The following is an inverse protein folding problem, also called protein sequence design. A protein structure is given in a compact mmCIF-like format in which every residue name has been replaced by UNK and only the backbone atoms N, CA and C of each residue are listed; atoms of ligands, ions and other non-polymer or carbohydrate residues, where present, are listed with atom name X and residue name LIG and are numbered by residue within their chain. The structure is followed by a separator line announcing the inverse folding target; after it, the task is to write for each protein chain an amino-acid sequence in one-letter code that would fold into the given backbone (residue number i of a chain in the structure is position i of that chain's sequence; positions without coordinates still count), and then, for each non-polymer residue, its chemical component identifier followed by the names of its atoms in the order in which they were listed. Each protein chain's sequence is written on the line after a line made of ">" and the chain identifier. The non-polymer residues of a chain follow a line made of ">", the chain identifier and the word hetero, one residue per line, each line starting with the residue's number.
data_IF_726378301267
#
_entry.id   IF_726378301267
#
_cell.length_a   1.000
_cell.length_b   1.000
_cell.length_c   1.000
_cell.angle_alpha   90.00
_cell.angle_beta   90.00
_cell.angle_gamma   90.00
#
_symmetry.space_group_name_H-M   'P 1'
#
loop_
_entity.id
_entity.type
_entity.pdbx_description
1 polymer ?
#
# COMPACT_ATOMS: atom_id res chain seq x y z
N UNK A 1 22.51 -9.03 -12.19
CA UNK A 1 23.60 -9.70 -11.16
C UNK A 1 23.50 -8.83 -10.18
N UNK A 2 23.51 -7.72 -9.78
CA UNK A 2 23.46 -7.13 -8.12
C UNK A 2 23.18 -7.44 -7.43
N UNK A 3 21.81 -7.60 -7.82
CA UNK A 3 20.33 -8.05 -6.95
C UNK A 3 20.76 -9.93 -5.80
N UNK A 4 21.53 -10.35 -6.58
CA UNK A 4 21.61 -11.87 -6.04
C UNK A 4 23.35 -11.61 -4.67
N UNK A 5 23.95 -10.12 -5.31
CA UNK A 5 25.19 -9.94 -4.69
C UNK A 5 24.24 -9.37 -3.23
N UNK A 6 23.51 -8.26 -3.28
CA UNK A 6 22.68 -8.19 -1.90
C UNK A 6 22.17 -9.06 -0.96
N UNK A 7 21.67 -9.63 -1.33
CA UNK A 7 21.03 -10.80 -1.04
C UNK A 7 22.05 -11.58 0.07
N UNK A 8 22.97 -12.37 -0.88
CA UNK A 8 24.19 -12.82 -0.45
C UNK A 8 25.23 -12.31 0.79
N UNK A 9 25.19 -10.75 0.78
CA UNK A 9 26.00 -10.46 1.82
C UNK A 9 25.26 -10.21 2.94
N UNK A 10 24.00 -10.58 3.38
CA UNK A 10 23.22 -10.66 4.48
C UNK A 10 23.46 -12.07 5.15
N UNK A 11 23.75 -11.54 6.84
CA UNK A 11 23.60 -12.12 7.48
C UNK A 11 22.40 -13.32 7.47
N UNK A 12 22.06 -14.65 7.96
CA UNK A 12 20.69 -15.55 8.12
C UNK A 12 19.67 -14.56 9.23
N UNK A 13 20.19 -13.68 10.36
CA UNK A 13 18.63 -13.15 10.77
C UNK A 13 18.58 -11.76 9.84
N UNK A 14 19.68 -10.93 9.19
CA UNK A 14 19.09 -10.00 8.31
C UNK A 14 18.27 -10.27 7.18
N UNK A 15 19.03 -11.56 6.71
CA UNK A 15 17.23 -12.15 5.52
C UNK A 15 16.39 -12.64 6.33
N UNK A 16 16.23 -13.41 7.07
CA UNK A 16 14.81 -13.95 7.70
C UNK A 16 14.10 -12.62 8.06
N UNK A 17 14.71 -11.58 8.75
CA UNK A 17 14.35 -10.42 9.32
C UNK A 17 12.94 -9.55 7.95
N UNK A 18 14.38 -9.54 6.96
CA UNK A 18 13.77 -8.96 5.75
C UNK A 18 12.24 -9.57 5.02
N UNK A 19 12.69 -11.01 4.80
CA UNK A 19 11.88 -11.89 4.03
C UNK A 19 10.27 -11.40 5.60
N UNK A 20 10.52 -11.51 6.74
CA UNK A 20 9.18 -11.82 7.71
C UNK A 20 8.89 -10.38 7.52
N UNK A 21 8.95 -9.13 7.38
CA UNK A 21 8.68 -7.87 6.74
C UNK A 21 8.25 -7.95 5.49
N UNK A 22 8.74 -8.10 4.11
CA UNK A 22 8.50 -8.05 3.26
C UNK A 22 7.04 -9.11 2.85
N UNK A 23 6.73 -10.47 3.40
CA UNK A 23 6.04 -11.18 3.23
C UNK A 23 4.99 -10.78 4.06
N UNK A 24 5.35 -9.91 5.32
CA UNK A 24 4.58 -9.34 6.24
C UNK A 24 3.24 -8.53 4.89
N UNK A 25 4.07 -7.74 5.07
CA UNK A 25 3.64 -6.16 3.74
C UNK A 25 2.81 -6.59 2.52
N UNK A 26 3.26 -8.06 1.71
CA UNK A 26 2.47 -8.68 0.71
C UNK A 26 1.00 -9.34 1.31
N UNK A 27 1.45 -9.93 2.50
CA UNK A 27 0.26 -10.36 3.26
C UNK A 27 -0.86 -10.13 3.36
N UNK A 28 -0.45 -8.52 4.07
CA UNK A 28 -1.50 -7.41 4.09
C UNK A 28 -2.11 -6.71 3.19
N UNK A 29 -1.30 -6.65 1.94
CA UNK A 29 -2.27 -6.12 0.93
C UNK A 29 -2.50 -6.97 0.29
N UNK A 30 -2.49 -8.62 0.32
CA UNK A 30 -3.15 -9.80 -0.48
C UNK A 30 -4.45 -9.65 0.29
N UNK A 31 -4.63 -9.67 1.52
CA UNK A 31 -5.88 -9.81 2.51
C UNK A 31 -6.87 -8.72 1.60
N UNK A 32 -6.22 -7.29 1.66
CA UNK A 32 -6.84 -6.10 1.13
C UNK A 32 -7.88 -6.58 -0.31
N UNK A 33 -6.78 -7.22 -1.37
CA UNK A 33 -7.34 -7.48 -2.41
C UNK A 33 -8.28 -8.46 -2.80
N UNK A 34 -8.12 -9.41 -1.51
CA UNK A 34 -9.12 -10.50 -1.46
C UNK A 34 -10.84 -9.80 -1.44
N UNK A 35 -10.62 -8.82 -0.76
CA UNK A 35 -11.93 -7.64 -0.22
C UNK A 35 -12.14 -7.01 -1.54
N UNK A 36 -11.43 -6.57 -2.42
CA UNK A 36 -11.36 -6.17 -4.00
C UNK A 36 -11.97 -7.03 -4.96
N UNK A 37 -11.35 -8.11 -4.74
CA UNK A 37 -11.90 -9.17 -6.04
C UNK A 37 -13.54 -9.90 -5.43
N UNK A 38 -13.68 -10.21 -4.38
CA UNK A 38 -14.99 -10.65 -3.71
C UNK A 38 -16.29 -9.44 -3.27
N UNK A 39 -16.03 -8.15 -4.04
CA UNK A 39 -17.15 -7.10 -4.28
C UNK A 39 -18.05 -7.65 -4.35
N UNK A 40 -18.00 -7.99 -6.31
CA UNK A 40 -19.40 -8.42 -6.59
C UNK A 40 -20.07 -9.49 -5.99
N UNK A 41 -19.62 -10.69 -5.49
CA UNK A 41 -19.98 -11.35 -4.56
C UNK A 41 -20.83 -11.09 -3.46
N UNK A 42 -20.05 -10.03 -2.84
CA UNK A 42 -20.72 -9.50 -1.46
C UNK A 42 -21.86 -8.50 -1.94
N UNK A 43 -21.92 -8.52 -2.83
CA UNK A 43 -22.97 -7.02 -2.85
C UNK A 43 -24.39 -8.37 -3.54
N UNK A 44 -23.76 -9.55 -4.17
CA UNK A 44 -24.95 -10.36 -4.41
C UNK A 44 -25.26 -10.84 -3.10
N UNK A 45 -24.51 -11.07 -2.12
CA UNK A 45 -24.62 -11.87 -0.91
C UNK A 45 -25.76 -10.92 0.11
N UNK A 46 -24.93 -9.91 0.42
CA UNK A 46 -25.58 -8.56 1.69
C UNK A 46 -27.23 -7.95 0.75
N UNK A 47 -27.17 -8.21 -0.51
CA UNK A 47 -28.06 -7.75 -1.20
C UNK A 47 -28.20 -5.86 -1.58
N UNK A 48 -26.82 -5.79 -1.94
CA UNK A 48 -26.37 -4.16 -1.60
C UNK A 48 -25.59 -3.99 -2.87
N UNK A 49 -25.60 -2.47 -3.06
CA UNK A 49 -25.01 -1.84 -4.23
C UNK A 49 -23.48 -2.26 -4.20
N UNK A 50 -23.01 -2.21 -5.23
CA UNK A 50 -21.56 -1.82 -5.46
C UNK A 50 -20.92 -0.78 -4.48
N UNK A 51 -21.38 0.16 -4.19
CA UNK A 51 -21.10 2.03 -3.69
C UNK A 51 -21.02 1.62 -2.13
N UNK A 52 -22.40 0.77 -2.12
CA UNK A 52 -21.88 0.16 -0.68
C UNK A 52 -21.27 -0.31 -0.05
N UNK A 53 -21.12 -1.61 -0.67
CA UNK A 53 -19.93 -2.51 -0.46
C UNK A 53 -18.17 -1.81 -0.24
N UNK A 54 -18.08 -0.51 -1.58
CA UNK A 54 -16.88 -0.30 -1.13
C UNK A 54 -16.87 0.70 -0.46
N UNK A 55 -17.81 0.41 0.78
CA UNK A 55 -17.80 1.26 1.93
C UNK A 55 -16.45 0.51 2.90
N UNK A 56 -16.42 -0.82 2.61
CA UNK A 56 -15.77 -2.04 3.58
C UNK A 56 -14.38 -1.84 3.29
N UNK A 57 -13.19 -1.01 1.56
CA UNK A 57 -12.09 -0.48 1.64
C UNK A 57 -12.50 0.85 1.89
N UNK A 58 -13.09 1.51 1.93
CA UNK A 58 -13.19 3.31 2.51
C UNK A 58 -12.70 3.02 4.04
N UNK A 59 -13.59 2.05 4.72
CA UNK A 59 -12.84 2.46 6.42
C UNK A 59 -11.91 1.20 6.78
N UNK A 60 -11.62 0.11 5.82
CA UNK A 60 -10.39 -0.49 5.62
C UNK A 60 -8.96 0.93 5.44
N UNK A 61 -9.41 1.75 5.10
CA UNK A 61 -8.18 2.48 4.54
C UNK A 61 -8.06 3.70 5.34
N UNK A 62 -9.43 4.51 5.02
CA UNK A 62 -9.52 5.44 6.41
C UNK A 62 -9.30 5.24 8.18
N UNK A 63 -8.93 3.88 8.58
CA UNK A 63 -8.74 3.90 9.64
C UNK A 63 -7.03 3.42 9.99
N UNK A 64 -6.12 3.13 8.91
CA UNK A 64 -4.92 2.67 8.79
C UNK A 64 -3.94 4.16 9.71
N UNK A 65 -4.09 5.59 9.30
CA UNK A 65 -3.88 5.92 10.04
C UNK A 65 -3.79 6.59 11.69
N UNK A 66 -5.18 5.42 12.17
CA UNK A 66 -5.23 5.37 13.69
C UNK A 66 -4.07 4.29 13.89
N UNK A 67 -4.15 3.04 13.28
CA UNK A 67 -3.56 1.99 13.13
C UNK A 67 -2.20 2.20 13.47
N UNK A 68 -1.39 2.68 12.34
CA UNK A 68 -0.11 3.27 12.16
C UNK A 68 0.47 4.00 13.55
N UNK A 69 -0.40 5.06 14.04
CA UNK A 69 -0.41 5.43 15.46
C UNK A 69 -0.17 4.70 16.58
N UNK A 70 -1.03 3.80 16.87
CA UNK A 70 -0.87 3.17 18.04
C UNK A 70 0.27 1.91 18.23
N UNK A 71 0.06 1.39 16.79
CA UNK A 71 0.83 0.35 16.49
C UNK A 71 2.63 0.98 16.46
N UNK A 72 2.66 1.78 16.06
CA UNK A 72 4.44 2.95 15.86
C UNK A 72 4.29 3.12 17.72
N UNK A 73 3.78 3.85 18.43
CA UNK A 73 3.23 3.67 19.99
C UNK A 73 3.79 2.49 20.60
N UNK A 74 3.72 1.37 19.83
CA UNK A 74 3.35 -0.08 20.71
C UNK A 74 4.63 -0.21 20.54
N UNK A 75 5.42 -0.38 19.43
CA UNK A 75 6.49 -0.55 18.60
C UNK A 75 7.77 0.17 19.64
N UNK A 76 7.87 1.64 19.86
CA UNK A 76 8.46 2.39 20.69
C UNK A 76 8.50 1.76 22.26
N UNK A 77 7.81 1.41 22.77
CA UNK A 77 7.23 0.76 24.32
C UNK A 77 7.95 -0.65 24.24
N UNK A 78 7.36 -1.90 23.41
CA UNK A 78 7.69 -3.52 23.53
C UNK A 78 8.32 -3.92 22.66
N UNK A 79 8.90 -3.01 21.72
CA UNK A 79 9.69 -3.54 20.83
C UNK A 79 9.03 -3.44 19.17
N UNK A 80 9.92 -3.77 18.30
CA UNK A 80 9.52 -3.75 16.93
C UNK A 80 8.74 -4.95 16.30
N UNK A 81 9.42 -6.56 17.18
CA UNK A 81 9.18 -7.41 16.74
C UNK A 81 7.73 -8.25 17.32
N UNK A 82 7.74 -7.56 19.34
CA UNK A 82 6.37 -8.40 19.40
C UNK A 82 5.10 -7.45 18.95
N UNK A 83 5.67 -6.63 18.48
CA UNK A 83 4.62 -5.98 17.57
C UNK A 83 3.83 -5.88 16.16
N UNK A 84 5.35 -6.45 15.46
CA UNK A 84 4.53 -6.53 14.29
C UNK A 84 3.82 -8.02 14.71
N UNK A 85 4.13 -8.58 15.47
CA UNK A 85 3.62 -10.03 15.64
C UNK A 85 2.23 -10.13 15.97
N UNK A 86 1.92 -9.12 16.98
CA UNK A 86 0.78 -8.91 17.58
C UNK A 86 0.18 -7.88 16.01
N UNK A 87 0.41 -7.62 15.44
CA UNK A 87 -0.39 -6.68 13.99
C UNK A 87 -0.85 -7.66 13.38
N UNK A 88 0.27 -8.73 12.92
CA UNK A 88 -0.13 -9.60 11.96
C UNK A 88 -1.32 -10.62 12.69
N UNK A 89 -1.61 -11.20 13.69
CA UNK A 89 -2.23 -11.92 14.49
C UNK A 89 -3.59 -11.07 14.78
N UNK A 90 -3.60 -9.60 14.56
CA UNK A 90 -5.23 -9.05 14.84
C UNK A 90 -5.79 -9.12 13.46
N UNK A 91 -4.62 -8.33 12.25
CA UNK A 91 -5.43 -8.41 10.97
C UNK A 91 -5.90 -9.77 10.64
N UNK A 92 -5.34 -11.04 11.11
CA UNK A 92 -5.72 -12.07 10.35
C UNK A 92 -7.05 -12.58 11.35
N UNK A 93 -7.22 -12.46 12.75
CA UNK A 93 -8.07 -12.06 13.01
C UNK A 93 -9.01 -11.89 12.52
N UNK A 94 -9.14 -10.37 12.30
CA UNK A 94 -9.94 -9.60 11.40
C UNK A 94 -10.65 -10.13 10.15
N UNK A 95 -9.58 -10.24 9.65
CA UNK A 95 -9.85 -10.96 8.13
C UNK A 95 -10.37 -12.22 8.33
N UNK A 96 -10.36 -13.49 9.04
CA UNK A 96 -11.19 -14.25 9.19
C UNK A 96 -12.44 -14.08 9.94
N UNK A 97 -12.54 -12.96 10.90
CA UNK A 97 -14.35 -12.59 11.64
C UNK A 97 -14.75 -12.13 10.42
N UNK A 98 -14.45 -11.13 9.03
CA UNK A 98 -14.83 -11.11 7.84
C UNK A 98 -15.87 -12.09 7.68
N UNK A 99 -14.62 -13.40 7.66
CA UNK A 99 -15.33 -14.21 6.52
C UNK A 99 -16.66 -15.11 7.24
N UNK A 100 -17.19 -14.67 8.40
CA UNK A 100 -18.24 -15.04 9.23
C UNK A 100 -19.12 -14.28 9.81
N UNK A 101 -19.01 -12.97 9.36
CA UNK A 101 -19.66 -12.11 9.53
C UNK A 101 -21.57 -12.24 8.90
N UNK A 102 -22.54 -11.83 9.74
CA UNK A 102 -24.16 -12.61 9.38
C UNK A 102 -24.22 -11.08 8.39
N UNK A 103 -24.27 -9.49 8.86
CA UNK A 103 -24.68 -8.84 8.57
C UNK A 103 -23.79 -7.82 7.90
N UNK A 104 -23.85 -7.16 6.81
CA UNK A 104 -23.15 -5.96 6.01
C UNK A 104 -22.30 -4.85 7.07
N UNK A 105 -23.15 -4.61 7.62
CA UNK A 105 -23.06 -3.71 9.27
C UNK A 105 -21.69 -4.53 10.21
N UNK A 106 -21.72 -5.86 10.15
CA UNK A 106 -20.83 -6.58 11.21
C UNK A 106 -19.48 -6.84 10.13
N UNK A 107 -20.17 -7.13 8.97
CA UNK A 107 -18.38 -6.95 7.57
C UNK A 107 -17.99 -5.51 8.05
N UNK A 108 -18.56 -4.39 7.96
CA UNK A 108 -17.81 -3.03 7.72
C UNK A 108 -17.35 -2.98 9.38
N UNK A 109 -17.91 -3.37 10.42
CA UNK A 109 -17.04 -3.42 11.49
C UNK A 109 -15.58 -4.30 11.72
N UNK A 110 -15.97 -5.49 11.05
CA UNK A 110 -14.12 -6.13 10.79
C UNK A 110 -13.45 -5.30 9.80
N UNK A 111 -13.77 -5.13 9.11
CA UNK A 111 -13.27 -4.24 8.03
C UNK A 111 -12.60 -3.03 8.76
N UNK A 112 -13.27 -2.32 9.16
CA UNK A 112 -12.97 -0.64 9.77
C UNK A 112 -11.53 -1.44 10.97
N UNK A 113 -12.27 -2.27 11.86
CA UNK A 113 -10.63 -2.91 12.60
C UNK A 113 -9.63 -3.70 11.90
N UNK A 114 -9.78 -4.43 10.84
CA UNK A 114 -9.15 -4.91 9.88
C UNK A 114 -7.67 -3.39 9.17
N UNK A 115 -8.56 -2.76 8.90
CA UNK A 115 -7.95 -1.64 8.60
C UNK A 115 -6.85 -0.54 9.76
N UNK A 116 -7.31 -0.83 10.94
CA UNK A 116 -6.54 -0.12 12.16
C UNK A 116 -5.40 -1.20 12.28
N UNK A 117 -5.49 -2.47 12.42
CA UNK A 117 -4.37 -3.66 12.40
C UNK A 117 -3.43 -3.37 11.06
N UNK A 118 -4.33 -3.49 10.00
CA UNK A 118 -3.54 -3.24 8.74
C UNK A 118 -2.35 -1.89 8.51
N UNK A 119 -2.97 -0.77 9.29
CA UNK A 119 -2.58 0.59 9.47
C UNK A 119 -0.97 0.63 10.18
N UNK A 120 -0.78 -0.24 10.93
CA UNK A 120 0.58 -0.72 11.84
C UNK A 120 1.51 -1.66 11.04
N UNK A 121 1.03 -2.30 10.49
CA UNK A 121 2.35 -3.25 9.73
C UNK A 121 3.18 -2.29 8.78
N UNK A 122 3.10 -1.87 8.44
CA UNK A 122 3.98 -1.07 7.20
C UNK A 122 5.60 -0.40 8.01
N UNK A 123 4.98 0.53 8.86
CA UNK A 123 5.62 1.33 9.82
C UNK A 123 6.79 0.21 10.87
N UNK A 124 5.93 -0.79 11.46
CA UNK A 124 6.51 -1.51 12.39
C UNK A 124 7.88 -2.16 11.68
N UNK A 125 7.23 -3.25 10.35
CA UNK A 125 8.04 -3.47 9.55
C UNK A 125 9.15 -2.91 8.80
N UNK A 126 9.07 -1.88 8.38
CA UNK A 126 9.79 -1.22 7.35
C UNK A 126 11.04 -0.49 9.07
N UNK A 127 10.22 -0.23 10.15
CA UNK A 127 11.50 0.45 11.07
C UNK A 127 12.24 -0.86 11.49
N UNK A 128 11.79 -2.49 11.52
CA UNK A 128 12.44 -3.56 12.27
C UNK A 128 13.13 -3.70 11.00
N UNK A 129 12.85 -3.90 9.76
CA UNK A 129 14.09 -4.26 8.52
C UNK A 129 15.20 -3.25 8.47
N UNK A 130 14.84 -1.96 8.46
CA UNK A 130 16.14 -1.00 8.43
C UNK A 130 16.72 -1.07 9.24
N UNK A 131 15.98 -1.17 10.67
CA UNK A 131 17.48 -0.61 11.43
C UNK A 131 18.19 -2.67 11.73
N UNK A 132 17.73 -3.11 10.94
CA UNK A 132 18.87 -5.10 10.85
C UNK A 132 19.32 -4.54 9.51
N UNK A 133 18.99 -3.87 9.00
CA UNK A 133 19.73 -4.38 7.30
C UNK A 133 21.15 -3.27 7.75
N UNK A 134 22.52 -3.64 7.00
CA UNK A 134 23.20 -2.59 6.87
C UNK A 134 22.91 -1.67 5.59
N UNK A 135 23.55 -0.23 6.00
CA UNK A 135 23.84 0.99 5.35
C UNK A 135 23.67 0.63 4.31
N UNK A 136 24.85 -0.14 3.20
CA UNK A 136 24.76 -0.15 2.08
C UNK A 136 23.29 -1.38 1.79
N UNK A 137 23.23 -0.59 0.82
CA UNK A 137 22.13 -1.59 0.20
C UNK A 137 20.44 -1.24 0.25
N UNK A 138 20.31 0.05 1.59
CA UNK A 138 19.01 0.00 1.98
C UNK A 138 18.03 0.51 0.86
N UNK A 139 18.56 1.18 -0.39
CA UNK A 139 17.57 2.29 -1.05
C UNK A 139 17.21 0.55 -1.70
N UNK A 140 17.66 -0.16 -2.02
CA UNK A 140 17.37 -1.71 -2.82
C UNK A 140 16.22 -1.80 -2.15
N UNK A 141 17.11 -2.73 -0.56
CA UNK A 141 16.18 -3.05 0.06
C UNK A 141 14.47 -1.98 0.39
N UNK A 142 14.66 -1.16 0.21
CA UNK A 142 13.33 -0.31 0.34
C UNK A 142 12.45 -0.23 -0.86
N UNK A 143 12.76 -0.30 -2.03
CA UNK A 143 12.28 -0.61 -3.17
C UNK A 143 11.70 -2.18 -3.05
N UNK A 144 12.50 -2.85 -2.51
CA UNK A 144 12.21 -4.42 -3.14
C UNK A 144 11.39 -4.49 -1.80
N UNK A 145 10.83 -4.22 -0.69
CA UNK A 145 9.71 -4.03 -0.01
C UNK A 145 9.09 -3.67 -0.32
N UNK A 146 8.67 -2.08 -0.59
CA UNK A 146 7.49 -1.47 -1.23
C UNK A 146 6.66 -2.36 -2.61
N UNK A 147 7.74 -3.62 -3.27
CA UNK A 147 7.16 -4.00 -4.43
C UNK A 147 6.15 -5.08 -3.37
N UNK A 148 6.19 -5.77 -2.37
CA UNK A 148 5.43 -6.53 -1.71
C UNK A 148 3.75 -6.01 -1.91
N UNK A 149 3.60 -4.71 -2.05
CA UNK A 149 2.43 -4.77 -2.19
C UNK A 149 1.36 -5.18 -3.79
N UNK A 150 2.67 -4.98 -4.40
CA UNK A 150 2.13 -5.76 -5.78
C UNK A 150 1.90 -6.86 -5.83
N UNK A 151 3.36 -7.52 -5.42
CA UNK A 151 3.09 -9.20 -4.93
C UNK A 151 1.89 -9.91 -4.64
N UNK A 152 1.44 -8.98 -3.62
CA UNK A 152 0.13 -9.22 -2.51
C UNK A 152 -0.85 -9.24 -3.40
N UNK A 153 -1.19 -8.03 -4.45
CA UNK A 153 -2.39 -8.32 -5.29
C UNK A 153 -2.42 -9.20 -6.36
N UNK A 154 -0.68 -9.66 -6.80
CA UNK A 154 -0.87 -10.66 -7.85
C UNK A 154 -0.79 -11.88 -6.97
N UNK A 155 -0.81 -12.32 -5.57
CA UNK A 155 -1.07 -13.83 -5.02
C UNK A 155 -2.70 -13.31 -4.96
N UNK A 156 -3.70 -12.25 -4.50
CA UNK A 156 -4.82 -12.08 -4.16
C UNK A 156 -5.64 -13.08 -5.30
N UNK A 157 -5.08 -12.24 -7.03
CA UNK A 157 -5.93 -12.18 -8.16
C UNK A 157 -5.60 -13.69 -8.54
N UNK A 158 -4.21 -14.33 -8.16
CA UNK A 158 -3.73 -15.94 -8.77
C UNK A 158 -4.90 -17.20 -7.61
N UNK A 159 -4.97 -16.81 -6.60
CA UNK A 159 -6.18 -17.39 -5.20
C UNK A 159 -7.30 -17.04 -6.05
N UNK A 160 -7.18 -15.69 -5.85
CA UNK A 160 -9.30 -16.16 -6.62
C UNK A 160 -9.33 -16.65 -7.72
N UNK A 161 -8.34 -16.45 -8.76
CA UNK A 161 -8.72 -17.00 -10.21
C UNK A 161 -8.62 -18.64 -10.09
N UNK A 162 -8.16 -19.65 -9.29
CA UNK A 162 -8.47 -20.55 -9.04
C UNK A 162 -8.93 -21.55 -8.10
N UNK A 163 -9.37 -20.43 -6.95
CA UNK A 163 -10.03 -21.24 -5.76
C UNK A 163 -11.56 -20.77 -5.49
N UNK A 164 -11.53 -19.79 -5.71
CA UNK A 164 -12.52 -19.11 -5.50
C UNK A 164 -14.08 -19.67 -5.79
N UNK A 165 -14.24 -20.30 -6.83
CA UNK A 165 -15.59 -21.13 -7.39
C UNK A 165 -15.87 -22.48 -7.32
N UNK A 166 -14.50 -22.55 -5.85
CA UNK A 166 -15.22 -23.52 -4.71
C UNK A 166 -15.43 -23.26 -3.46
N UNK A 167 -14.28 -22.30 -3.16
CA UNK A 167 -15.05 -21.77 -1.63
C UNK A 167 -15.75 -20.62 -1.73
N UNK A 168 -15.87 -19.70 -2.78
CA UNK A 168 -16.93 -18.56 -2.71
C UNK A 168 -16.21 -17.59 -1.80
N UNK A 169 -17.03 -15.86 -1.68
CA UNK A 169 -16.00 -14.92 -0.94
C UNK A 169 -15.70 -15.61 0.86
N UNK A 170 -16.58 -16.22 1.77
CA UNK A 170 -15.82 -16.46 2.78
C UNK A 170 -14.71 -17.26 2.95
N UNK A 171 -14.93 -18.25 1.91
CA UNK A 171 -14.04 -19.09 2.00
C UNK A 171 -12.80 -18.54 1.61
N UNK A 172 -12.52 -17.47 0.87
CA UNK A 172 -11.34 -16.57 0.36
C UNK A 172 -10.84 -15.03 1.26
N UNK A 173 -11.70 -14.46 2.44
CA UNK A 173 -11.32 -14.48 3.71
C UNK A 173 -11.13 -15.53 4.73
N UNK A 174 -11.15 -16.62 4.81
CA UNK A 174 -10.61 -17.63 5.48
C UNK A 174 -9.02 -18.32 5.02
N UNK A 175 -9.09 -18.33 3.51
CA UNK A 175 -7.81 -18.07 3.19
C UNK A 175 -7.13 -17.05 3.47
N UNK A 176 -7.68 -15.62 3.64
CA UNK A 176 -6.74 -14.92 4.26
C UNK A 176 -6.39 -14.76 5.43
N UNK A 177 -6.69 -15.55 6.55
CA UNK A 177 -6.26 -15.64 7.89
C UNK A 177 -5.16 -16.27 7.85
N UNK A 178 -4.52 -17.30 6.57
CA UNK A 178 -3.29 -17.74 6.60
C UNK A 178 -2.08 -16.97 7.08
N UNK A 179 -1.90 -15.92 7.13
CA UNK A 179 -0.78 -14.67 7.32
C UNK A 179 -0.63 -15.18 9.29
N UNK A 180 -1.52 -15.39 9.45
CA UNK A 180 -1.04 -15.79 10.67
C UNK A 180 -0.46 -16.72 11.32
N UNK A 181 -0.01 -17.97 10.18
CA UNK A 181 1.58 -18.37 10.08
C UNK A 181 2.89 -17.81 10.42
N UNK A 182 2.72 -16.96 9.43
CA UNK A 182 3.80 -15.89 9.17
C UNK A 182 4.31 -15.51 10.65
N UNK A 183 3.50 -15.26 11.60
CA UNK A 183 3.55 -14.55 13.42
C UNK A 183 4.49 -15.96 13.73
N UNK A 184 4.34 -17.17 13.57
CA UNK A 184 4.91 -18.66 13.94
C UNK A 184 6.14 -18.04 13.33
N UNK A 185 6.50 -17.86 12.35
CA UNK A 185 7.59 -17.63 11.71
C UNK A 185 8.74 -16.71 12.02
N UNK A 186 8.11 -15.55 12.31
CA UNK A 186 8.63 -14.22 13.05
C UNK A 186 9.01 -14.27 14.20
N UNK A 187 8.27 -15.53 15.05
CA UNK A 187 8.47 -15.71 16.87
C UNK A 187 9.69 -16.35 16.75
N UNK A 188 9.88 -17.13 15.69
CA UNK A 188 10.93 -18.63 15.82
C UNK A 188 12.48 -17.82 14.85
N UNK A 189 12.50 -16.98 14.25
CA UNK A 189 13.21 -16.59 13.43
C UNK A 189 14.12 -14.99 13.05
N UNK A 190 13.20 -14.16 13.81
CA UNK A 190 13.30 -12.66 14.00
C UNK A 190 13.82 -12.50 14.94
N UNK A 191 15.05 -12.14 15.17
CA UNK A 191 15.32 -10.82 16.86
C UNK A 191 14.58 -9.63 16.94
N UNK A 192 14.72 -8.95 17.94
CA UNK A 192 14.42 -7.81 17.96
C UNK A 192 15.45 -7.06 17.32
N UNK A 193 15.56 -5.38 17.18
CA UNK A 193 15.71 -4.57 16.43
C UNK A 193 16.84 -4.31 17.29
N UNK A 194 18.42 -4.08 17.25
CA UNK A 194 19.23 -4.10 17.60
C UNK A 194 19.93 -2.40 17.85
N UNK A 195 18.80 -1.34 17.18
CA UNK A 195 18.56 -0.04 17.76
C UNK A 195 17.80 0.23 18.60
N UNK A 196 16.44 -0.66 18.35
CA UNK A 196 15.99 -0.42 19.82
C UNK A 196 16.50 -1.00 21.39
N UNK A 197 16.85 -2.39 21.47
CA UNK A 197 17.92 -2.49 22.46
C UNK A 197 18.69 -1.98 22.58
N UNK A 198 19.52 -1.31 22.04
CA UNK A 198 20.34 -0.22 22.69
C UNK A 198 19.57 1.25 23.31
N UNK A 199 18.40 1.56 22.28
CA UNK A 199 17.87 2.44 22.87
C UNK A 199 17.40 1.99 24.50
N UNK A 200 16.86 0.89 24.85
CA UNK A 200 16.27 0.32 26.04
C UNK A 200 17.46 0.54 26.82
N UNK A 201 18.53 -0.36 26.57
CA UNK A 201 19.73 -0.09 27.62
C UNK A 201 20.28 1.22 27.92
N UNK A 202 20.53 2.00 26.83
CA UNK A 202 20.62 3.47 27.24
C UNK A 202 19.53 4.39 28.39
N UNK A 203 18.11 3.84 28.14
CA UNK A 203 16.88 4.52 28.72
C UNK A 203 17.49 3.46 30.29
N UNK A 204 17.69 2.82 30.68
CA UNK A 204 18.22 1.71 31.98
C UNK A 204 19.36 2.47 32.95
N UNK A 205 20.23 2.80 32.07
CA UNK A 205 21.28 3.61 32.59
C UNK A 205 20.83 5.02 33.18
N UNK A 206 19.66 5.79 33.52
CA UNK A 206 19.32 6.84 33.74
C UNK A 206 20.00 8.01 33.49
N UNK A 207 20.52 7.99 32.54
CA UNK A 207 20.87 9.23 31.89
C UNK A 207 19.84 9.81 30.88
N UNK A 208 18.43 9.68 30.67
CA UNK A 208 17.48 10.12 29.82
C UNK A 208 16.29 9.60 30.95
N UNK A 209 15.55 10.58 31.33
CA UNK A 209 14.14 10.56 31.63
C UNK A 209 13.10 10.45 29.96
N UNK A 210 12.36 9.23 29.89
CA UNK A 210 12.06 9.14 28.67
C UNK A 210 10.83 10.12 28.97
N UNK A 211 10.94 10.94 27.93
CA UNK A 211 10.00 12.07 27.77
C UNK A 211 8.25 11.11 27.31
N UNK A 212 7.47 11.62 28.58
CA UNK A 212 6.11 10.96 28.58
C UNK A 212 5.84 11.60 27.10
N UNK A 213 4.72 10.38 26.64
CA UNK A 213 4.20 10.15 25.42
C UNK A 213 3.32 11.49 24.53
N UNK A 214 2.86 12.40 25.54
CA UNK A 214 2.49 13.66 25.47
C UNK A 214 3.28 14.62 24.80
N UNK A 215 4.71 15.04 25.63
CA UNK A 215 6.05 15.19 25.36
C UNK A 215 6.11 15.42 23.74
N UNK A 216 6.18 13.85 22.94
CA UNK A 216 6.54 13.00 21.85
C UNK A 216 5.60 13.41 20.73
N UNK A 217 4.23 13.53 21.35
CA UNK A 217 3.13 14.20 20.38
C UNK A 217 2.69 15.75 20.05
N UNK A 218 3.40 16.10 21.48
CA UNK A 218 3.69 17.72 21.25
C UNK A 218 4.50 18.20 20.48
N UNK A 219 6.17 17.67 20.35
CA UNK A 219 7.04 18.02 19.60
C UNK A 219 7.21 17.34 18.56
N UNK A 220 6.43 16.05 18.17
CA UNK A 220 5.69 15.93 16.41
C UNK A 220 4.66 17.00 16.53
N UNK A 221 3.80 17.64 16.88
CA UNK A 221 2.77 18.71 16.03
C UNK A 221 3.39 19.49 16.05
N UNK A 222 4.49 19.97 16.86
CA UNK A 222 5.42 21.55 16.87
C UNK A 222 6.08 21.38 15.58
N UNK A 223 6.59 19.97 15.06
CA UNK A 223 7.63 19.95 14.52
C UNK A 223 6.43 20.35 12.85
N UNK A 224 5.31 19.63 12.43
CA UNK A 224 4.91 19.62 11.23
C UNK A 224 4.03 21.32 11.40
N UNK A 225 3.66 21.69 12.33
CA UNK A 225 3.49 23.12 12.56
C UNK A 225 4.61 23.80 11.55
N UNK A 226 6.14 23.67 12.45
CA UNK A 226 6.72 24.46 11.58
C UNK A 226 7.38 24.01 10.41
N UNK A 227 6.96 23.31 9.58
CA UNK A 227 7.21 22.81 8.39
C UNK A 227 5.96 22.42 7.50
N UNK A 228 5.01 23.43 8.03
CA UNK A 228 3.24 23.07 7.44
C UNK A 228 3.09 23.13 5.74
N UNK A 229 3.75 24.04 5.21
CA UNK A 229 3.91 23.79 3.84
C UNK A 229 4.23 22.72 3.16
N UNK A 230 5.35 22.08 3.75
CA UNK A 230 5.75 20.86 2.87
C UNK A 230 5.00 19.93 3.20
N UNK A 231 4.27 20.06 4.60
CA UNK A 231 3.55 18.69 4.93
C UNK A 231 2.36 18.47 3.78
N UNK A 232 1.90 19.90 4.25
CA UNK A 232 0.91 20.10 2.92
C UNK A 232 0.95 19.90 1.88
N UNK A 233 2.17 19.85 1.10
CA UNK A 233 2.89 19.81 -0.24
C UNK A 233 2.62 18.24 -0.23
N UNK A 234 3.25 17.35 0.85
CA UNK A 234 3.64 15.95 0.94
C UNK A 234 1.70 15.41 0.33
N UNK A 235 1.17 15.57 1.53
CA UNK A 235 -0.42 15.01 1.72
C UNK A 235 -0.76 15.43 0.73
N UNK A 236 -1.04 15.97 -0.55
CA UNK A 236 -1.68 16.46 -1.76
C UNK A 236 -1.28 15.41 -2.74
N UNK A 237 0.21 15.86 -2.73
CA UNK A 237 0.96 14.51 -3.35
C UNK A 237 0.71 12.97 -3.38
N UNK A 238 0.53 12.81 -2.02
CA UNK A 238 0.67 11.63 -1.58
C UNK A 238 -1.08 11.12 -1.76
N UNK A 239 -1.86 11.92 -1.44
CA UNK A 239 -2.96 11.70 -1.95
C UNK A 239 -3.71 11.95 -3.27
N UNK A 240 -3.20 12.59 -4.52
CA UNK A 240 -2.85 12.39 -5.98
C UNK A 240 -2.31 10.57 -6.33
N UNK A 241 -1.20 10.25 -5.72
CA UNK A 241 -1.13 9.37 -5.96
C UNK A 241 -1.53 8.42 -5.09
N UNK A 242 -2.31 8.00 -4.22
CA UNK A 242 -3.04 7.01 -3.85
C UNK A 242 -4.78 6.73 -4.52
N UNK A 243 -4.67 8.67 -4.87
CA UNK A 243 -6.42 8.19 -5.89
C UNK A 243 -5.50 7.68 -7.17
N UNK A 244 -4.45 7.71 -7.70
CA UNK A 244 -3.68 7.10 -8.90
C UNK A 244 -4.15 5.55 -8.99
N UNK A 245 -3.66 4.93 -7.75
CA UNK A 245 -3.41 4.06 -7.56
C UNK A 245 -4.83 3.27 -7.44
N UNK A 246 -5.58 3.63 -6.08
CA UNK A 246 -6.54 3.23 -6.02
C UNK A 246 -7.82 3.13 -7.24
N UNK A 247 -7.64 4.35 -7.60
CA UNK A 247 -8.29 4.56 -9.12
C UNK A 247 -8.69 3.50 -9.86
N UNK A 248 -7.31 3.35 -10.71
CA UNK A 248 -6.99 2.24 -11.29
C UNK A 248 -7.52 0.98 -11.28
N UNK A 249 -7.31 0.62 -9.32
CA UNK A 249 -7.25 -0.89 -9.62
C UNK A 249 -8.56 -1.73 -8.31
N UNK A 250 -8.97 -0.46 -7.50
CA UNK A 250 -9.99 -0.76 -6.64
C UNK A 250 -11.47 -1.87 -7.61
N UNK A 251 -11.70 -1.11 -8.92
CA UNK A 251 -13.03 -1.40 -9.46
C UNK A 251 -12.24 -2.37 -10.67
N UNK A 252 -11.27 -1.96 -10.76
CA UNK A 252 -10.97 -2.75 -11.91
C UNK A 252 -11.48 -4.17 -12.08
N UNK A 253 -11.06 -5.47 -10.75
CA UNK A 253 -11.43 -6.38 -10.88
C UNK A 253 -13.61 -6.46 -11.15
N UNK A 254 -13.94 -5.50 -10.68
CA UNK A 254 -15.35 -5.42 -10.44
C UNK A 254 -16.17 -4.89 -11.95
N UNK A 255 -15.30 -4.39 -12.36
CA UNK A 255 -15.24 -3.97 -14.16
C UNK A 255 -15.65 -5.21 -14.96
N UNK A 256 -14.51 -5.53 -14.87
CA UNK A 256 -14.11 -6.84 -15.93
C UNK A 256 -15.25 -8.23 -15.16
N UNK A 257 -15.83 -8.48 -14.19
CA UNK A 257 -16.84 -9.42 -13.27
C UNK A 257 -18.32 -8.78 -13.91
N UNK A 258 -18.83 -7.63 -13.87
CA UNK A 258 -20.09 -7.20 -13.99
C UNK A 258 -20.07 -6.49 -15.44
N UNK A 259 -19.59 -6.05 -15.76
CA UNK A 259 -19.75 -5.09 -16.88
C UNK A 259 -19.08 -6.14 -18.36
N UNK A 260 -18.41 -7.00 -18.11
CA UNK A 260 -18.05 -7.78 -19.16
C UNK A 260 -17.95 -9.60 -18.98
N UNK A 261 -18.48 -9.37 -18.07
CA UNK A 261 -19.20 -11.00 -17.42
C UNK A 261 -17.70 -11.99 -17.60
N UNK A 262 -16.38 -11.58 -17.14
CA UNK A 262 -15.43 -12.48 -17.13
C UNK A 262 -15.94 -13.34 -15.77
N UNK A 263 -15.23 -14.58 -16.42
CA UNK A 263 -15.31 -15.81 -15.32
C UNK A 263 -14.05 -15.20 -14.22
N UNK A 264 -14.26 -15.70 -13.54
CA UNK A 264 -13.38 -15.54 -11.95
C UNK A 264 -11.24 -15.82 -12.66
N UNK A 265 -11.26 -16.99 -13.16
CA UNK A 265 -10.04 -17.15 -14.15
C UNK A 265 -9.79 -16.82 -14.99
N UNK A 266 -10.62 -16.05 -15.85
CA UNK A 266 -9.91 -14.59 -16.97
C UNK A 266 -9.91 -13.20 -16.65
N UNK A 267 -10.94 -12.58 -15.58
CA UNK A 267 -10.20 -11.57 -14.27
C UNK A 267 -8.82 -11.71 -13.63
N UNK A 268 -8.47 -12.93 -12.59
CA UNK A 268 -7.08 -14.01 -12.75
C UNK A 268 -6.12 -13.30 -13.85
N UNK A 269 -5.92 -13.77 -15.00
CA UNK A 269 -5.02 -13.64 -16.04
C UNK A 269 -4.74 -12.38 -15.82
N UNK A 270 -6.03 -11.33 -16.06
CA UNK A 270 -5.57 -10.15 -17.26
C UNK A 270 -5.07 -9.15 -15.40
N UNK A 271 -5.28 -9.80 -14.22
CA UNK A 271 -4.95 -9.33 -13.22
C UNK A 271 -3.48 -9.53 -12.85
N UNK A 272 -3.33 -10.33 -13.10
CA UNK A 272 -1.54 -11.10 -13.42
C UNK A 272 -1.01 -10.58 -14.00
N UNK A 273 -1.38 -10.25 -15.91
CA UNK A 273 -0.79 -9.27 -16.34
C UNK A 273 -0.14 -7.96 -15.76
N UNK A 274 -1.28 -7.23 -15.82
CA UNK A 274 -1.54 -5.92 -14.82
C UNK A 274 -0.52 -5.98 -14.19
N UNK A 275 -0.08 -6.66 -13.02
CA UNK A 275 0.74 -6.69 -11.96
C UNK A 275 2.27 -7.37 -12.18
N UNK A 276 2.29 -7.60 -13.81
CA UNK A 276 3.89 -7.38 -14.45
C UNK A 276 4.23 -6.99 -14.89
N UNK A 277 3.15 -5.99 -15.69
CA UNK A 277 3.33 -3.96 -15.84
C UNK A 277 3.72 -3.63 -14.70
N UNK A 278 2.97 -3.61 -13.25
CA UNK A 278 3.28 -3.31 -12.16
C UNK A 278 5.09 -3.00 -11.73
N UNK A 279 5.03 -4.42 -11.50
CA UNK A 279 6.60 -4.59 -11.22
C UNK A 279 7.59 -4.20 -12.15
N UNK A 280 7.61 -4.29 -13.41
CA UNK A 280 8.17 -3.74 -14.80
C UNK A 280 8.46 -2.08 -15.14
N UNK A 281 7.17 -1.86 -14.33
CA UNK A 281 7.42 -0.18 -14.29
C UNK A 281 7.81 0.16 -13.03
N UNK A 282 7.58 -0.08 -11.93
CA UNK A 282 8.42 0.47 -10.35
C UNK A 282 9.61 0.64 -10.70
N UNK A 283 10.30 -0.77 -11.14
CA UNK A 283 11.81 -0.94 -11.64
C UNK A 283 12.55 -0.03 -12.85
N UNK A 284 11.69 0.16 -13.80
CA UNK A 284 12.15 0.95 -15.02
C UNK A 284 11.79 2.19 -14.54
N UNK A 285 10.89 2.61 -14.22
CA UNK A 285 10.94 4.65 -13.74
C UNK A 285 11.78 4.76 -12.72
N UNK A 286 11.99 3.44 -11.71
CA UNK A 286 12.62 4.13 -10.47
C UNK A 286 14.08 4.66 -11.16
N UNK A 287 14.68 3.65 -11.69
CA UNK A 287 15.77 3.60 -12.36
C UNK A 287 16.06 4.83 -13.49
N UNK A 288 15.24 5.03 -13.99
CA UNK A 288 14.58 6.64 -14.68
C UNK A 288 15.01 7.60 -14.57
N UNK A 289 14.08 7.18 -13.08
CA UNK A 289 14.11 8.63 -12.57
C UNK A 289 15.66 9.20 -11.87
N UNK A 290 16.76 8.22 -11.69
CA UNK A 290 17.90 8.60 -11.41
C UNK A 290 19.00 9.74 -12.43
N UNK A 291 18.67 9.20 -13.75
CA UNK A 291 19.12 9.49 -14.94
C UNK A 291 18.35 11.49 -15.36
N UNK A 292 16.91 11.08 -15.03
CA UNK A 292 16.11 12.29 -15.97
C UNK A 292 15.39 13.26 -15.36
N UNK A 293 15.87 12.86 -13.50
CA UNK A 293 15.33 13.35 -12.07
C UNK A 293 13.51 12.83 -12.05
N UNK A 294 13.18 13.08 -10.53
CA UNK A 294 12.16 12.57 -10.09
C UNK A 294 11.10 12.80 -10.61
N UNK A 295 10.55 14.55 -10.56
CA UNK A 295 9.29 15.31 -10.99
C UNK A 295 9.51 14.93 -12.83
N UNK A 296 10.21 14.81 -13.74
CA UNK A 296 9.90 14.76 -14.50
C UNK A 296 9.86 13.00 -15.29
N UNK A 297 10.11 12.11 -14.25
CA UNK A 297 10.10 10.79 -14.40
C UNK A 297 8.48 10.52 -14.16
N UNK A 298 7.97 11.09 -12.76
CA UNK A 298 6.90 11.00 -12.14
C UNK A 298 5.64 11.35 -13.09
N UNK A 299 5.67 12.81 -14.14
CA UNK A 299 5.07 13.57 -15.09
C UNK A 299 5.06 13.03 -16.11
N UNK A 300 6.20 12.18 -16.63
CA UNK A 300 5.86 11.46 -18.13
C UNK A 300 5.12 9.78 -17.96
N UNK A 301 5.12 9.11 -16.56
CA UNK A 301 4.70 8.32 -16.03
C UNK A 301 3.31 8.74 -16.26
N UNK A 302 2.94 9.34 -15.34
CA UNK A 302 1.41 9.79 -15.30
C UNK A 302 0.38 10.08 -16.63
N UNK A 303 1.00 10.81 -17.65
CA UNK A 303 0.35 11.28 -18.46
C UNK A 303 0.42 9.96 -19.52
N UNK A 304 1.49 9.30 -19.43
CA UNK A 304 1.32 8.49 -20.52
C UNK A 304 0.41 7.26 -20.35
N UNK A 305 -0.13 7.13 -19.25
CA UNK A 305 -1.45 6.53 -18.37
C UNK A 305 -2.64 6.95 -19.19
N UNK A 306 -3.03 8.11 -19.88
CA UNK A 306 -3.97 8.17 -20.66
C UNK A 306 -4.03 7.80 -21.62
N UNK A 307 -3.20 7.31 -22.63
CA UNK A 307 -3.24 6.91 -23.99
C UNK A 307 -3.89 5.15 -23.48
N UNK A 308 -3.14 4.62 -22.25
CA UNK A 308 -3.31 2.97 -22.53
C UNK A 308 -5.04 3.12 -22.13
N UNK A 309 -6.32 4.02 -22.22
CA UNK A 309 -7.15 4.32 -21.57
C UNK A 309 -8.41 3.09 -22.56
N UNK A 310 -7.97 3.18 -23.68
CA UNK A 310 -9.09 2.79 -24.98
C UNK A 310 -8.55 1.10 -24.57
N UNK A 311 -7.74 1.13 -24.48
CA UNK A 311 -7.56 -0.22 -24.23
C UNK A 311 -7.74 -0.85 -22.98
N UNK A 312 -7.34 -0.61 -22.28
CA UNK A 312 -8.22 -1.17 -20.79
C UNK A 312 -9.38 -0.76 -20.49
N UNK A 313 -9.76 0.63 -20.49
CA UNK A 313 -11.39 0.40 -19.99
C UNK A 313 -12.25 0.27 -21.38
N UNK A 314 -12.28 0.42 -22.56
CA UNK A 314 -12.96 0.27 -23.61
C UNK A 314 -13.02 -0.82 -24.41
N UNK A 315 -11.85 -1.77 -24.35
CA UNK A 315 -12.16 -3.06 -25.30
C UNK A 315 -12.77 -3.89 -24.29
N UNK A 316 -13.42 -4.73 -25.32
CA UNK A 316 -14.19 -6.47 -25.01
C UNK A 316 -13.13 -7.43 -24.99
N UNK A 317 -11.98 -7.01 -25.70
CA UNK A 317 -11.44 -8.63 -25.97
C UNK A 317 -10.44 -9.03 -25.21
N UNK A 318 -10.44 -10.04 -24.46
CA UNK A 318 -9.32 -10.45 -23.41
C UNK A 318 -7.89 -10.24 -23.26
N UNK A 319 -7.34 -10.29 -24.67
CA UNK A 319 -5.69 -9.62 -24.92
C UNK A 319 -5.45 -8.71 -24.87
N UNK A 320 -6.79 -7.46 -25.46
CA UNK A 320 -6.26 -6.00 -25.35
C UNK A 320 -6.49 -5.55 -24.02
N UNK A 321 -7.58 -6.07 -23.04
CA UNK A 321 -7.40 -5.85 -21.62
C UNK A 321 -6.46 -5.96 -21.03
N UNK A 322 -6.04 -6.81 -21.36
CA UNK A 322 -4.63 -7.53 -20.65
C UNK A 322 -2.83 -6.95 -21.23
N UNK A 323 -2.86 -6.51 -21.93
CA UNK A 323 -2.31 -5.11 -22.89
C UNK A 323 -2.67 -4.08 -22.20
N UNK A 324 -3.68 -3.74 -22.21
CA UNK A 324 -4.25 -2.53 -21.81
C UNK A 324 -3.83 -2.01 -20.14
N UNK A 325 -4.08 -3.23 -19.61
CA UNK A 325 -4.12 -2.97 -18.24
C UNK A 325 -2.19 -3.59 -17.92
N UNK A 326 -1.53 -3.95 -18.40
CA UNK A 326 0.14 -4.05 -18.15
C UNK A 326 0.25 -2.59 -18.81
N UNK A 327 -0.11 -1.60 -19.89
CA UNK A 327 0.42 -0.56 -20.31
C UNK A 327 -0.43 0.43 -19.01
N UNK A 328 -1.71 0.31 -18.66
CA UNK A 328 -1.75 1.15 -17.32
C UNK A 328 -0.81 1.20 -15.80
N UNK A 329 -0.87 0.04 -15.60
CA UNK A 329 -0.23 -0.35 -14.18
C UNK A 329 1.29 0.10 -14.52
N UNK A 330 1.71 -0.46 -15.47
CA UNK A 330 3.38 0.27 -16.03
C UNK A 330 3.60 1.45 -15.94
N UNK A 331 2.96 2.43 -15.99
CA UNK A 331 2.85 3.37 -16.09
C UNK A 331 2.05 4.21 -14.57
N UNK A 332 1.49 3.52 -13.66
CA UNK A 332 1.12 3.92 -12.31
C UNK A 332 1.83 3.54 -11.48
N UNK A 333 2.63 2.45 -11.49
CA UNK A 333 3.19 1.46 -10.56
C UNK A 333 4.42 2.21 -11.03
N UNK A 334 5.22 2.71 -11.98
CA UNK A 334 6.29 3.23 -12.67
C UNK A 334 6.64 5.03 -11.76
N UNK A 335 5.18 5.82 -11.93
CA UNK A 335 5.00 6.43 -11.33
C UNK A 335 5.91 6.56 -9.56
N UNK A 336 4.70 5.31 -9.58
CA UNK A 336 5.18 5.25 -7.72
C UNK A 336 6.11 4.60 -7.29
N UNK A 337 7.12 4.02 -8.45
CA UNK A 337 8.53 3.60 -8.05
C UNK A 337 9.53 4.66 -7.51
N UNK A 338 9.09 5.93 -7.88
CA UNK A 338 10.00 7.23 -7.35
C UNK A 338 9.76 7.57 -6.19
N UNK A 339 8.37 7.59 -5.94
CA UNK A 339 7.50 7.98 -4.99
C UNK A 339 8.38 7.76 -3.36
N UNK A 340 9.45 6.66 -3.06
CA UNK A 340 9.84 6.69 -1.85
C UNK A 340 11.00 7.81 -1.84
N UNK A 341 11.93 7.29 -3.06
CA UNK A 341 13.24 8.33 -2.75
C UNK A 341 12.58 9.81 -2.88
N UNK A 342 11.88 10.28 -3.41
CA UNK A 342 11.26 11.87 -3.78
C UNK A 342 10.53 12.38 -2.55
N UNK A 343 9.48 11.32 -2.04
CA UNK A 343 9.10 12.26 -0.86
C UNK A 343 10.60 12.21 0.73
N UNK A 344 11.93 11.68 0.46
CA UNK A 344 12.42 11.54 1.60
C UNK A 344 13.46 12.51 1.25
N UNK A 345 13.82 13.20 -0.06
CA UNK A 345 14.66 13.92 -0.21
C UNK A 345 13.90 15.16 -0.23
N UNK A 346 12.48 15.39 -0.53
CA UNK A 346 11.56 16.53 -0.50
C UNK A 346 11.38 17.02 1.37
N UNK A 347 11.94 15.53 2.14
CA UNK A 347 11.55 16.03 3.72
C UNK A 347 12.67 16.68 4.16
N UNK A 348 12.56 17.91 5.52
CA UNK A 348 13.59 18.19 5.67
C UNK A 348 14.16 17.18 7.09
N UNK A 349 15.64 17.49 6.84
CA UNK A 349 16.64 16.47 7.54
C UNK A 349 15.94 16.31 9.70
N UNK A 350 15.29 17.31 10.19
CA UNK A 350 15.00 16.78 11.43
C UNK A 350 13.29 16.25 11.57
N UNK A 351 13.01 15.88 10.07
CA UNK A 351 11.35 15.20 10.29
C UNK A 351 11.01 14.50 9.22
N UNK A 352 12.37 13.89 8.87
CA UNK A 352 12.65 12.82 7.67
C UNK A 352 12.15 11.53 8.07
N UNK A 353 12.89 11.02 9.09
CA UNK A 353 12.22 9.72 9.77
C UNK A 353 10.38 9.88 10.13
N UNK A 354 9.60 10.34 9.96
CA UNK A 354 8.41 10.79 10.49
C UNK A 354 6.99 11.11 9.12
N UNK A 355 8.15 12.53 8.84
CA UNK A 355 6.90 13.10 7.58
C UNK A 355 6.37 12.51 6.46
N UNK A 356 7.50 11.68 5.40
CA UNK A 356 6.56 11.25 4.41
C UNK A 356 5.59 10.29 4.62
N UNK A 357 6.10 9.02 5.90
CA UNK A 357 4.86 8.16 6.05
C UNK A 357 3.95 8.81 6.69
N UNK A 358 3.74 9.39 7.46
CA UNK A 358 2.70 10.61 8.22
C UNK A 358 1.83 11.01 6.71
N UNK A 359 2.46 11.77 6.10
CA UNK A 359 1.90 12.34 4.73
C UNK A 359 1.34 11.17 3.89
N UNK A 360 1.81 10.23 3.79
CA UNK A 360 1.32 9.17 2.36
C UNK A 360 0.48 9.00 3.74
N UNK A 361 -0.02 8.11 5.13
CA UNK A 361 -1.13 7.63 5.59
C UNK A 361 -2.28 8.56 5.82
N UNK A 362 -1.91 9.96 5.64
CA UNK A 362 -2.92 11.21 5.54
C UNK A 362 -3.13 10.77 4.28
N UNK A 363 -2.65 11.39 3.06
CA UNK A 363 -2.94 11.17 1.52
C UNK A 363 -3.87 9.94 1.22
N UNK A 364 -3.55 8.36 2.07
CA UNK A 364 -4.66 7.15 1.71
C UNK A 364 -6.41 7.98 2.45
N UNK A 365 -5.43 8.71 4.07
CA UNK A 365 -7.19 8.97 4.11
C UNK A 365 -8.15 9.30 3.30
N UNK A 366 -7.21 10.66 3.06
CA UNK A 366 -7.89 11.55 1.80
C UNK A 366 -8.42 10.62 0.43
N UNK A 367 -7.93 9.80 0.01
CA UNK A 367 -8.15 9.55 -0.99
C UNK A 367 -8.96 8.27 -0.99
N UNK A 368 -9.82 7.60 0.30
CA UNK A 368 -10.03 6.49 0.78
C UNK A 368 -11.53 6.31 0.19
N UNK A 369 -11.97 7.49 -0.01
CA UNK A 369 -13.71 7.60 -0.96
C UNK A 369 -13.71 7.59 -2.26
N UNK A 370 -12.42 7.45 -2.64
CA UNK A 370 -12.27 7.16 -4.23
C UNK A 370 -13.08 6.11 -4.95
N UNK A 371 -12.93 5.13 -4.05
CA UNK A 371 -13.66 3.81 -4.99
C UNK A 371 -14.99 3.93 -4.80
N UNK A 372 -15.64 4.53 -3.13
CA UNK A 372 -16.96 5.03 -3.38
C UNK A 372 -17.62 5.86 -4.51
N UNK A 373 -16.38 7.00 -4.38
CA UNK A 373 -17.58 8.02 -5.46
C UNK A 373 -17.15 7.20 -6.57
N UNK A 374 -16.32 6.36 -7.23
CA UNK A 374 -16.39 5.83 -8.45
C UNK A 374 -17.83 4.85 -8.74
N UNK A 375 -17.76 4.23 -7.72
CA UNK A 375 -18.99 3.37 -7.52
C UNK A 375 -20.37 4.06 -7.81
N UNK A 376 -20.93 5.08 -6.72
CA UNK A 376 -21.83 6.00 -6.95
C UNK A 376 -22.01 6.96 -8.45
N UNK A 377 -20.91 7.49 -8.65
CA UNK A 377 -20.79 7.87 -10.28
C UNK A 377 -21.41 7.00 -11.61
N UNK A 378 -20.66 5.81 -11.08
CA UNK A 378 -21.11 4.52 -12.32
C UNK A 378 -22.54 4.18 -12.17
N UNK A 379 -23.16 3.48 -10.90
CA UNK A 379 -24.68 3.41 -10.67
C UNK A 379 -25.32 4.34 -11.15
N UNK A 380 -25.68 5.60 -11.01
CA UNK A 380 -26.16 7.00 -10.79
C UNK A 380 -26.40 7.87 -11.85
N UNK A 381 -25.19 7.77 -12.74
CA UNK A 381 -24.70 8.55 -13.92
C UNK A 381 -24.41 7.90 -15.03
N UNK A 382 -23.92 6.73 -15.30
CA UNK A 382 -23.56 5.74 -16.09
C UNK A 382 -24.51 4.72 -16.40
N UNK A 383 -25.48 4.47 -15.57
CA UNK A 383 -26.18 2.95 -15.46
C UNK A 383 -25.86 1.75 -15.34
N UNK A 384 -24.62 1.78 -13.99
CA UNK A 384 -23.83 0.59 -13.69
C UNK A 384 -22.71 0.98 -14.78
N UNK A 385 -22.22 1.21 -15.46
CA UNK A 385 -20.91 1.01 -16.66
C UNK A 385 -19.63 1.61 -15.72
N UNK A 386 -18.84 0.95 -15.90
CA UNK A 386 -17.69 1.40 -14.69
C UNK A 386 -16.82 2.40 -15.78
N UNK A 387 -16.35 1.89 -16.82
CA UNK A 387 -15.70 1.79 -18.22
C UNK A 387 -15.81 3.49 -18.05
N UNK A 388 -16.56 4.28 -18.28
CA UNK A 388 -16.62 5.83 -18.26
C UNK A 388 -15.87 6.57 -17.51
N UNK A 389 -16.27 6.01 -15.70
CA UNK A 389 -15.79 6.50 -14.68
C UNK A 389 -14.54 6.15 -14.70
N UNK A 390 -13.88 4.76 -14.88
CA UNK A 390 -12.23 4.45 -14.79
C UNK A 390 -11.57 5.27 -15.50
N UNK A 391 -11.84 5.64 -16.84
CA UNK A 391 -11.37 6.66 -18.03
C UNK A 391 -11.19 7.60 -17.47
N UNK A 392 -12.26 8.63 -16.89
CA UNK A 392 -12.25 10.25 -16.36
C UNK A 392 -11.28 9.70 -15.28
N UNK A 393 -11.83 8.83 -14.17
CA UNK A 393 -11.34 9.07 -13.23
C UNK A 393 -9.32 9.10 -13.30
N UNK A 394 -8.30 8.05 -14.78
CA UNK A 394 -7.21 8.31 -15.06
C UNK A 394 -6.87 9.83 -15.84
N UNK A 395 -7.66 10.19 -16.58
CA UNK A 395 -7.72 11.43 -16.70
C UNK A 395 -7.33 12.55 -15.83
N UNK A 396 -8.38 12.95 -14.86
CA UNK A 396 -8.28 13.07 -13.93
C UNK A 396 -7.14 13.22 -13.26
N UNK A 397 -7.03 12.48 -12.64
CA UNK A 397 -6.05 11.89 -11.43
C UNK A 397 -4.71 11.94 -12.23
N UNK A 398 -4.43 11.78 -13.19
CA UNK A 398 -3.04 12.11 -14.08
C UNK A 398 -2.81 13.40 -13.83
N UNK A 399 -3.89 14.01 -15.05
CA UNK A 399 -3.47 15.46 -14.43
C UNK A 399 -2.90 16.27 -13.31
N UNK A 400 -3.95 15.80 -12.23
CA UNK A 400 -3.33 16.07 -10.86
C UNK A 400 -2.27 15.71 -10.50
N UNK A 401 -1.80 14.56 -10.50
CA UNK A 401 -0.42 13.73 -10.48
C UNK A 401 0.36 15.10 -10.97
N UNK A 402 0.21 15.22 -12.05
CA UNK A 402 1.57 15.87 -12.95
C UNK A 402 1.35 17.37 -12.29
N UNK A 403 0.33 18.02 -12.54
CA UNK A 403 0.40 19.50 -11.91
C UNK A 403 0.88 19.98 -10.39
N UNK A 404 0.44 18.76 -9.16
CA UNK A 404 1.06 18.90 -8.12
C UNK A 404 2.86 18.55 -8.09
N UNK A 405 2.98 17.88 -9.19
CA UNK A 405 4.51 17.18 -9.03
C UNK A 405 5.28 18.53 -9.82
N UNK A 406 4.56 19.17 -10.66
CA UNK A 406 5.10 20.20 -11.43
C UNK A 406 5.07 21.49 -10.29
N UNK A 407 4.51 22.06 -9.21
CA UNK A 407 4.54 22.60 -8.61
C UNK A 407 5.56 22.30 -7.48
N UNK A 408 6.07 20.90 -7.37
CA UNK A 408 7.11 20.92 -6.41
C UNK A 408 8.77 21.09 -7.03
N UNK A 409 9.68 20.84 -5.90
CA UNK A 409 10.86 21.20 -6.03
C UNK A 409 11.54 19.58 -6.52
N UNK A 410 12.74 19.75 -7.58
CA UNK A 410 13.61 19.13 -8.07
C UNK A 410 14.51 18.68 -6.69
N UNK A 411 14.65 18.16 -5.85
CA UNK A 411 16.00 17.79 -4.82
C UNK A 411 16.64 16.74 -5.25
N UNK A 412 16.66 15.75 -6.38
CA UNK A 412 17.35 14.53 -6.23
C UNK A 412 18.72 14.55 -5.99
N UNK A 413 19.43 13.52 -5.70
CA UNK A 413 20.67 13.71 -5.25
C UNK A 413 21.06 14.68 -3.45
N UNK A 414 19.61 15.08 -2.45
CA UNK A 414 20.31 15.42 -1.52
C UNK A 414 20.71 14.43 -0.78
N UNK A 415 21.85 15.25 0.63
CA UNK A 415 22.50 14.63 1.21
C UNK A 415 21.56 14.15 2.48
N UNK A 416 21.53 12.91 2.27
CA UNK A 416 20.44 12.00 3.44
C UNK A 416 21.41 11.85 4.25
N UNK A 417 22.07 11.87 4.67
CA UNK A 417 23.35 11.71 6.03
C UNK A 417 23.04 12.72 6.54
N UNK A 418 22.80 14.12 6.55
CA UNK A 418 23.56 15.61 7.27
C UNK A 418 22.00 15.30 8.18
N UNK A 419 22.69 15.08 9.25
CA UNK A 419 21.87 15.30 10.64
C UNK A 419 22.05 16.86 10.85
N UNK A 420 21.51 18.11 10.66
CA UNK A 420 21.74 19.50 11.10
C UNK A 420 20.65 19.48 12.18
#
# INVERSE_FOLDING_TARGET
>A
MEFIGHFRRLTAEQRNTFIACFLGWSLDAFDFFILIFCVSALAANFHEKVSTIMQAAFWTLAMRPLGAFLFGMMADRVGRRPTLMLNIIAYSMFELASAFAPTFHVFLITRALFGIAMGGEWGVGAALAFETLPAEGRGFFSGLLQEGYVVGYLIAGLVYGTVFRFVGWRGMFVIGATPAVLAVFVLRKVKESPAWLQGQAWKKSGEHTGQGIWLRVFAFLKNIRSHAGIFIFLVVLMFAFNSFSHGTQDLYPTFLQKNLAFSPGTVSFIVIVYNLGALAGGILFGNLSEKIGRRRTIIVAALLAIPAIPLWAYSHHVGLLAVGGFLMQFMVQGAWGVIPAHLNELSPPGVRGTLPGFAYQTGNLLSSWNSVIQAQVAENRFGGSFAPVLAWTVVVIAAMVAIVTALGHEQRGADLTTTS
#
